data_IF_012479029108
#
_entry.id   IF_012479029108
#
_cell.length_a   1.000
_cell.length_b   1.000
_cell.length_c   1.000
_cell.angle_alpha   90.00
_cell.angle_beta   90.00
_cell.angle_gamma   90.00
#
_symmetry.space_group_name_H-M   'P 1'
#
loop_
_entity.id
_entity.type
_entity.pdbx_description
1 polymer ?
#
# COMPACT_ATOMS: atom_id res chain seq x y z
N UNK A 1 -20.15 2.11 -7.54
CA UNK A 1 -18.68 3.14 -7.70
C UNK A 1 -18.20 3.64 -6.16
N UNK A 2 -18.96 4.48 -5.60
CA UNK A 2 -18.94 5.14 -4.14
C UNK A 2 -18.48 3.96 -3.20
N UNK A 3 -18.80 2.40 -3.04
CA UNK A 3 -19.09 1.61 -1.83
C UNK A 3 -17.25 0.95 -2.06
N UNK A 4 -17.13 0.33 -3.16
CA UNK A 4 -15.30 0.18 -3.62
C UNK A 4 -14.46 1.35 -3.27
N UNK A 5 -15.25 2.65 -3.36
CA UNK A 5 -13.75 3.62 -3.11
C UNK A 5 -13.43 3.69 -1.76
N UNK A 6 -14.86 3.69 -1.28
CA UNK A 6 -14.75 3.78 0.92
C UNK A 6 -14.37 2.79 1.20
N UNK A 7 -14.84 1.60 1.10
CA UNK A 7 -13.71 0.48 1.92
C UNK A 7 -12.38 0.08 1.46
N UNK A 8 -12.24 0.31 0.17
CA UNK A 8 -10.83 0.61 -0.11
C UNK A 8 -9.90 1.03 -0.03
N UNK A 9 -10.39 2.31 0.15
CA UNK A 9 -9.75 3.66 1.09
C UNK A 9 -9.59 3.78 2.24
N UNK A 10 -10.53 3.30 3.19
CA UNK A 10 -11.04 3.45 4.62
C UNK A 10 -9.73 2.02 4.99
N UNK A 11 -9.59 1.05 4.37
CA UNK A 11 -8.65 -0.29 5.03
C UNK A 11 -7.21 0.49 4.67
N UNK A 12 -7.50 0.94 3.66
CA UNK A 12 -5.83 0.92 3.26
C UNK A 12 -5.72 2.09 4.35
N UNK A 13 -5.97 2.97 4.43
CA UNK A 13 -5.77 4.08 5.46
C UNK A 13 -5.42 3.87 7.09
N UNK A 14 -6.31 3.03 7.11
CA UNK A 14 -6.39 1.91 8.52
C UNK A 14 -4.93 1.48 8.72
N UNK A 15 -4.51 0.76 7.76
CA UNK A 15 -3.04 -0.35 7.91
C UNK A 15 -1.78 0.38 7.79
N UNK A 16 -2.12 1.66 6.77
CA UNK A 16 -0.82 2.34 6.49
C UNK A 16 -0.29 3.16 8.11
N UNK A 17 -1.62 3.45 8.82
CA UNK A 17 -1.51 4.60 9.82
C UNK A 17 -0.89 3.50 10.70
N UNK A 18 -1.78 2.21 11.37
CA UNK A 18 -1.38 1.35 12.17
C UNK A 18 0.21 0.80 12.16
N UNK A 19 0.74 0.70 10.37
CA UNK A 19 2.16 0.68 10.40
C UNK A 19 2.96 1.70 11.03
N UNK A 20 2.52 2.87 10.26
CA UNK A 20 3.61 4.16 10.99
C UNK A 20 3.45 3.88 12.54
N UNK A 21 2.22 4.05 12.74
CA UNK A 21 2.08 4.01 14.25
C UNK A 21 3.24 2.78 15.32
N UNK A 22 3.48 1.80 14.26
CA UNK A 22 4.13 0.39 14.67
C UNK A 22 5.70 0.92 14.80
N UNK A 23 6.05 1.91 13.68
CA UNK A 23 7.51 2.32 13.08
C UNK A 23 7.87 3.65 13.33
N UNK A 24 7.82 4.69 14.61
CA UNK A 24 8.13 5.60 14.58
C UNK A 24 9.31 7.11 13.83
N UNK A 25 10.12 5.86 14.01
CA UNK A 25 11.36 6.31 12.54
C UNK A 25 10.72 7.18 11.45
N UNK A 26 10.38 5.90 10.84
CA UNK A 26 9.27 6.10 9.51
C UNK A 26 8.09 7.21 9.96
N UNK A 27 7.80 7.32 10.46
CA UNK A 27 6.56 8.42 10.80
C UNK A 27 7.57 9.42 10.65
N UNK A 28 8.92 9.37 11.18
CA UNK A 28 8.91 11.07 11.14
C UNK A 28 9.58 11.53 10.51
N UNK A 29 10.31 10.60 9.50
CA UNK A 29 10.34 10.93 8.18
C UNK A 29 9.69 11.27 6.86
N UNK A 30 8.16 10.52 7.28
CA UNK A 30 7.18 11.00 6.75
C UNK A 30 6.45 12.71 7.10
N UNK A 31 6.71 13.05 8.57
CA UNK A 31 6.12 13.82 8.91
C UNK A 31 7.43 15.54 8.42
N UNK A 32 8.56 14.79 8.28
CA UNK A 32 9.61 15.73 8.13
C UNK A 32 9.06 16.16 6.79
N UNK A 33 9.16 15.10 5.95
CA UNK A 33 8.84 15.36 4.11
C UNK A 33 7.64 16.14 4.01
N UNK A 34 6.35 16.03 4.48
CA UNK A 34 5.09 16.47 4.49
C UNK A 34 5.78 18.15 4.64
N UNK A 35 6.30 18.04 6.21
CA UNK A 35 6.87 19.57 6.65
C UNK A 35 7.47 20.45 5.77
N UNK A 36 8.52 20.14 5.04
CA UNK A 36 9.38 20.37 3.88
C UNK A 36 8.35 20.77 2.35
N UNK A 37 7.32 19.99 2.28
CA UNK A 37 6.91 20.00 1.00
C UNK A 37 5.28 20.98 0.66
N UNK A 38 4.57 20.62 2.00
CA UNK A 38 3.51 21.30 2.28
C UNK A 38 3.34 22.52 3.38
N UNK A 39 4.06 22.36 4.31
CA UNK A 39 4.06 23.05 5.40
C UNK A 39 2.51 22.68 5.93
N UNK A 40 2.67 23.41 7.74
CA UNK A 40 1.55 23.46 8.17
C UNK A 40 0.27 24.05 8.30
N UNK A 41 0.59 25.14 7.54
CA UNK A 41 -0.08 26.34 7.13
C UNK A 41 -1.11 26.61 5.64
N UNK A 42 -0.68 25.56 4.64
CA UNK A 42 -1.26 25.93 3.43
C UNK A 42 -2.28 24.84 3.76
N UNK A 43 -2.86 24.79 2.42
CA UNK A 43 -4.18 23.76 2.12
C UNK A 43 -3.07 23.13 0.81
N UNK A 44 -3.43 21.55 0.84
CA UNK A 44 -2.92 20.52 0.16
C UNK A 44 -3.65 20.47 -0.83
N UNK A 45 -2.57 21.26 -2.44
CA UNK A 45 -3.05 20.75 -3.70
C UNK A 45 -2.85 19.95 -4.36
N UNK A 46 -3.30 18.85 -5.35
CA UNK A 46 -2.65 18.00 -6.19
C UNK A 46 -1.55 17.93 -6.91
N UNK A 47 -1.14 19.62 -6.72
CA UNK A 47 0.30 19.84 -7.32
C UNK A 47 1.59 19.32 -5.95
N UNK A 48 1.30 19.20 -4.96
CA UNK A 48 2.37 18.93 -4.22
C UNK A 48 2.07 17.55 -4.24
N UNK A 49 1.21 16.36 -4.23
CA UNK A 49 1.70 15.39 -4.35
C UNK A 49 2.90 14.62 -5.15
N UNK A 50 2.85 15.42 -6.43
CA UNK A 50 3.72 14.59 -7.17
C UNK A 50 5.64 14.88 -6.29
N UNK A 51 5.34 15.82 -5.14
CA UNK A 51 6.67 16.04 -4.20
C UNK A 51 6.74 14.95 -3.16
N UNK A 52 5.65 14.04 -2.82
CA UNK A 52 5.47 13.68 -1.63
C UNK A 52 6.16 12.36 -2.19
N UNK A 53 7.22 11.94 -2.33
CA UNK A 53 7.89 10.65 -2.99
C UNK A 53 7.63 9.58 -2.11
N UNK A 54 8.22 10.16 -0.52
CA UNK A 54 8.43 8.99 0.50
C UNK A 54 6.92 8.65 1.60
N UNK A 55 5.80 9.70 0.98
CA UNK A 55 4.28 9.41 1.20
C UNK A 55 4.19 7.99 0.28
N UNK A 56 4.18 8.33 -1.33
CA UNK A 56 4.10 7.66 -2.50
C UNK A 56 5.08 5.94 -1.97
N UNK A 57 6.24 5.75 -1.56
CA UNK A 57 7.00 4.83 -1.09
C UNK A 57 6.22 4.46 -0.17
N UNK A 58 5.61 4.82 1.53
CA UNK A 58 5.18 4.62 2.18
C UNK A 58 3.44 3.88 2.33
N UNK A 59 2.85 4.34 0.82
CA UNK A 59 1.59 3.72 0.93
C UNK A 59 1.43 2.50 -0.05
N UNK A 60 2.89 2.49 -1.14
CA UNK A 60 2.98 1.41 -1.74
C UNK A 60 3.80 0.24 -1.04
N UNK A 61 3.98 0.41 0.24
CA UNK A 61 4.89 -0.35 1.20
C UNK A 61 3.55 -1.14 2.22
N UNK A 62 3.21 0.44 2.62
CA UNK A 62 1.49 -0.29 3.22
C UNK A 62 0.86 -1.40 2.75
N UNK A 63 0.35 -0.91 0.99
CA UNK A 63 -0.45 -1.96 0.21
C UNK A 63 0.50 -3.21 0.16
N UNK A 64 1.95 -3.33 -0.01
CA UNK A 64 2.46 -4.48 -0.16
C UNK A 64 2.54 -5.70 1.04
N UNK A 65 2.08 -4.84 2.33
CA UNK A 65 2.02 -5.58 3.47
C UNK A 65 0.94 -5.91 3.60
N UNK A 66 -0.33 -5.37 3.52
CA UNK A 66 -1.84 -5.17 3.55
C UNK A 66 -2.41 -5.21 2.42
N UNK A 67 -2.50 -5.76 2.02
CA UNK A 67 -3.19 -5.71 0.31
C UNK A 67 -4.88 -5.82 0.78
N UNK A 68 -5.43 -4.89 0.45
CA UNK A 68 -7.15 -4.77 0.90
C UNK A 68 -7.81 -5.75 -0.42
N UNK A 69 -7.15 -6.13 -1.29
CA UNK A 69 -7.52 -6.80 -2.37
C UNK A 69 -6.82 -8.14 -2.46
N UNK A 70 -6.44 -8.79 -1.94
CA UNK A 70 -5.55 -9.71 -1.66
C UNK A 70 -5.87 -10.89 -3.40
N UNK A 71 -6.70 -11.11 -3.60
CA UNK A 71 -7.49 -11.87 -4.93
C UNK A 71 -8.20 -11.43 -6.12
N UNK A 72 -8.01 -11.84 -6.62
CA UNK A 72 -8.35 -11.42 -7.96
C UNK A 72 -9.05 -12.75 -9.08
N UNK A 73 -10.67 -12.07 -8.93
CA UNK A 73 -11.10 -13.62 -9.48
C UNK A 73 -11.34 -12.91 -11.53
N UNK A 74 -10.64 -14.03 -12.16
CA UNK A 74 -10.74 -14.32 -13.48
C UNK A 74 -11.33 -15.30 -14.22
N UNK A 75 -12.24 -14.93 -15.37
CA UNK A 75 -13.09 -16.16 -15.81
C UNK A 75 -12.49 -16.01 -16.91
N UNK A 76 -12.61 -17.49 -16.97
CA UNK A 76 -11.80 -17.83 -18.90
C UNK A 76 -13.30 -17.79 -19.42
N UNK A 77 -12.66 -17.23 -20.66
CA UNK A 77 -13.77 -16.89 -22.02
C UNK A 77 -13.61 -18.43 -23.01
N UNK A 78 -13.03 -19.03 -22.46
CA UNK A 78 -12.98 -20.70 -23.22
C UNK A 78 -12.87 -21.92 -21.85
N UNK A 79 -12.88 -23.17 -22.62
CA UNK A 79 -13.59 -24.55 -21.60
C UNK A 79 -11.91 -24.51 -21.60
N UNK A 80 -11.96 -24.66 -19.90
CA UNK A 80 -10.57 -24.87 -19.81
C UNK A 80 -10.79 -25.89 -18.35
N UNK A 81 -9.49 -26.56 -17.99
CA UNK A 81 -9.46 -27.12 -16.86
C UNK A 81 -8.65 -26.97 -16.22
N UNK A 82 -9.41 -26.03 -14.85
CA UNK A 82 -8.38 -25.45 -13.96
C UNK A 82 -8.93 -26.48 -12.30
N UNK A 83 -8.00 -26.37 -11.44
CA UNK A 83 -8.14 -26.50 -10.07
C UNK A 83 -8.07 -24.95 -8.79
N UNK A 84 -9.22 -24.70 -9.49
CA UNK A 84 -9.31 -23.43 -9.10
C UNK A 84 -9.48 -23.65 -7.24
N UNK A 85 -9.34 -24.17 -6.58
CA UNK A 85 -9.35 -24.57 -4.87
C UNK A 85 -7.93 -24.68 -4.88
N UNK A 86 -6.76 -25.64 -5.72
CA UNK A 86 -5.37 -25.42 -5.15
C UNK A 86 -4.98 -23.96 -5.71
N UNK A 87 -5.02 -23.22 -6.96
CA UNK A 87 -4.92 -22.14 -7.06
C UNK A 87 -5.10 -21.28 -6.47
N UNK A 88 -6.36 -21.18 -5.69
CA UNK A 88 -6.72 -20.13 -4.64
C UNK A 88 -5.79 -20.23 -3.51
N UNK A 89 -5.68 -21.26 -3.32
CA UNK A 89 -5.28 -21.59 -2.29
C UNK A 89 -3.89 -21.10 -1.56
N UNK A 90 -2.52 -21.67 -3.05
CA UNK A 90 -1.73 -21.25 -3.49
C UNK A 90 -1.48 -19.76 -3.75
N UNK A 91 -2.57 -19.14 -3.69
CA UNK A 91 -2.00 -17.64 -4.36
C UNK A 91 -2.35 -17.15 -3.04
N UNK A 92 -3.28 -17.45 -1.84
CA UNK A 92 -3.21 -16.89 -0.78
C UNK A 92 -2.47 -17.04 0.50
N UNK A 93 -1.52 -18.25 0.24
CA UNK A 93 -0.66 -18.84 0.81
C UNK A 93 0.73 -17.86 0.09
N UNK A 94 1.38 -17.62 -1.07
CA UNK A 94 2.24 -17.06 -1.42
C UNK A 94 2.00 -15.88 -0.86
N UNK A 95 0.64 -14.75 -0.97
CA UNK A 95 0.38 -13.31 -0.72
C UNK A 95 0.44 -13.61 1.32
N UNK A 96 0.34 -14.00 1.85
CA UNK A 96 0.74 -14.14 3.18
C UNK A 96 1.89 -14.12 3.47
N UNK A 97 2.93 -15.28 2.19
CA UNK A 97 4.41 -14.69 2.79
C UNK A 97 5.19 -13.85 2.61
N UNK A 98 4.81 -13.23 1.70
CA UNK A 98 5.01 -11.79 0.91
C UNK A 98 4.78 -10.46 2.49
N UNK A 99 3.34 -10.79 3.46
CA UNK A 99 2.92 -10.15 3.79
C UNK A 99 3.55 -10.08 4.94
N UNK A 100 4.74 -10.79 5.50
CA UNK A 100 5.33 -11.54 7.19
C UNK A 100 6.09 -10.28 7.16
N UNK A 101 7.32 -9.50 6.26
CA UNK A 101 8.68 -8.71 6.78
C UNK A 101 8.50 -7.41 6.22
N UNK A 102 8.71 -6.33 7.43
CA UNK A 102 8.52 -4.78 6.58
C UNK A 102 10.17 -4.64 6.50
N UNK A 103 10.66 -4.16 5.01
CA UNK A 103 11.89 -4.42 4.43
C UNK A 103 11.63 -3.04 3.82
N UNK A 104 11.66 -1.88 3.91
CA UNK A 104 11.83 -0.36 3.03
C UNK A 104 13.50 -0.86 2.48
N UNK A 105 13.43 -1.53 1.20
CA UNK A 105 14.61 -1.63 0.42
C UNK A 105 15.98 -1.16 0.89
N UNK A 106 16.77 -1.56 1.54
CA UNK A 106 18.17 -1.42 1.79
C UNK A 106 18.71 0.09 1.56
N UNK A 107 18.18 1.13 1.72
CA UNK A 107 18.64 2.32 1.55
C UNK A 107 18.30 3.36 0.71
N UNK A 108 17.01 2.89 0.18
CA UNK A 108 16.08 4.02 -1.22
C UNK A 108 16.21 5.53 -0.24
N UNK A 109 16.28 6.27 -1.20
CA UNK A 109 15.92 7.36 -0.74
C UNK A 109 15.50 8.28 -2.14
N UNK A 110 14.66 8.85 -1.85
CA UNK A 110 13.43 9.75 -2.63
C UNK A 110 13.80 10.36 -3.95
N UNK A 111 14.87 9.51 -4.95
CA UNK A 111 15.32 9.52 -6.15
C UNK A 111 16.19 8.47 -6.92
N UNK A 112 15.32 7.21 -6.39
CA UNK A 112 16.12 6.49 -7.62
C UNK A 112 14.92 5.76 -7.71
#
# INVERSE_FOLDING_TARGET
>A
MLVAAMDTTTSSTEWILTELLRHPQVMKKLQKELQEVVGFEIMVEESNLENLKYLDMVVKEGLRLHPVVPLFYHESMEDCVVDLAATVVRLMVEQLVHCFEWELPNGMQPCD
#
